data_IF_827724526929
#
_entry.id   IF_827724526929
#
_cell.length_a   1.000
_cell.length_b   1.000
_cell.length_c   1.000
_cell.angle_alpha   90.00
_cell.angle_beta   90.00
_cell.angle_gamma   90.00
#
_symmetry.space_group_name_H-M   'P 1'
#
loop_
_entity.id
_entity.type
_entity.pdbx_description
1 polymer ?
#
# COMPACT_ATOMS: atom_id res chain seq x y z
N UNK A 1 10.03 -31.67 -3.70
CA UNK A 1 9.70 -30.61 -4.19
C UNK A 1 9.92 -29.54 -3.53
N UNK A 2 10.53 -28.15 -4.19
CA UNK A 2 10.96 -26.96 -3.84
C UNK A 2 9.59 -26.37 -3.25
N UNK A 3 9.80 -25.45 -2.60
CA UNK A 3 8.72 -24.26 -1.99
C UNK A 3 8.86 -23.21 -3.11
N UNK A 4 8.10 -22.36 -3.51
CA UNK A 4 7.91 -21.35 -4.17
C UNK A 4 7.76 -20.15 -3.77
N UNK A 5 8.17 -19.40 -4.05
CA UNK A 5 7.68 -17.75 -3.77
C UNK A 5 6.52 -16.97 -4.79
N UNK A 6 5.63 -15.95 -3.80
CA UNK A 6 4.56 -16.00 -4.40
C UNK A 6 4.25 -14.55 -4.10
N UNK A 7 3.97 -13.39 -4.94
CA UNK A 7 3.56 -12.06 -4.65
C UNK A 7 2.46 -11.81 -4.41
N UNK A 8 1.72 -11.44 -3.56
CA UNK A 8 0.44 -10.46 -3.37
C UNK A 8 0.62 -8.84 -3.47
N UNK A 9 0.21 -8.31 -4.51
CA UNK A 9 0.10 -6.41 -4.83
C UNK A 9 -0.98 -5.59 -4.98
N UNK A 10 -0.98 -4.95 -4.18
CA UNK A 10 -2.42 -3.63 -4.33
C UNK A 10 -2.15 -2.57 -4.14
N UNK A 11 -2.61 -1.86 -4.87
CA UNK A 11 -3.16 -0.54 -4.88
C UNK A 11 -3.94 0.18 -3.84
N UNK A 12 -3.54 1.36 -2.97
CA UNK A 12 -4.36 1.82 -1.89
C UNK A 12 -4.18 3.15 -2.37
N UNK A 13 -5.39 4.22 -2.74
CA UNK A 13 -5.42 5.73 -2.87
C UNK A 13 -5.06 5.94 -3.73
N UNK A 14 -5.39 5.37 -4.85
CA UNK A 14 -5.61 5.99 -6.76
C UNK A 14 -6.55 7.05 -6.59
N UNK A 15 -7.90 7.26 -6.17
CA UNK A 15 -8.48 7.90 -6.47
C UNK A 15 -9.17 9.21 -5.27
N UNK A 16 -8.39 9.46 -4.35
CA UNK A 16 -7.99 10.68 -3.13
C UNK A 16 -7.90 11.73 -4.13
N UNK A 17 -8.24 12.82 -3.52
CA UNK A 17 -8.31 14.26 -3.77
C UNK A 17 -6.37 14.65 -2.85
N UNK A 18 -6.66 14.32 -2.04
CA UNK A 18 -5.22 14.63 -0.76
C UNK A 18 -4.80 12.91 -0.54
N UNK A 19 -3.04 13.11 0.23
CA UNK A 19 -2.61 12.40 0.41
C UNK A 19 -1.87 11.51 -0.09
N UNK A 20 -0.78 10.65 0.17
CA UNK A 20 -0.13 9.75 -0.90
C UNK A 20 -1.15 8.79 -1.18
N UNK A 21 -0.62 8.22 -2.51
CA UNK A 21 -0.97 6.86 -2.95
C UNK A 21 -0.33 5.74 -2.54
N UNK A 22 -0.44 4.57 -1.99
CA UNK A 22 0.61 3.92 -1.57
C UNK A 22 0.41 1.85 -2.26
N UNK A 23 1.54 1.54 -2.88
CA UNK A 23 1.37 0.69 -3.73
C UNK A 23 2.07 -0.47 -2.35
N UNK A 24 1.69 -1.58 -2.14
CA UNK A 24 1.55 -2.44 -0.92
C UNK A 24 2.14 -4.26 -1.26
N UNK A 25 2.91 -4.68 -1.09
CA UNK A 25 2.98 -6.39 -1.92
C UNK A 25 3.55 -6.94 -0.45
N UNK A 26 3.37 -8.17 -0.85
CA UNK A 26 3.59 -9.21 0.12
C UNK A 26 4.40 -10.39 -0.35
N UNK A 27 4.98 -10.51 0.16
CA UNK A 27 6.32 -12.26 -0.21
C UNK A 27 5.40 -13.01 0.65
N UNK A 28 5.47 -14.03 -0.02
CA UNK A 28 5.53 -15.79 0.97
C UNK A 28 6.42 -16.77 0.48
N UNK A 29 6.76 -17.57 1.13
CA UNK A 29 7.44 -18.60 0.66
C UNK A 29 6.31 -19.83 0.78
N UNK A 30 5.78 -20.76 -0.36
CA UNK A 30 4.88 -21.75 -0.52
C UNK A 30 5.15 -23.03 -0.69
N UNK A 31 4.84 -23.72 0.05
CA UNK A 31 4.76 -25.10 0.08
C UNK A 31 3.64 -25.46 -1.04
N UNK A 32 4.12 -26.63 -1.74
CA UNK A 32 3.09 -27.42 -2.46
C UNK A 32 1.77 -27.42 -2.09
N UNK A 33 1.10 -27.96 -0.33
CA UNK A 33 0.34 -27.10 -0.16
C UNK A 33 -0.18 -25.98 0.57
N UNK A 34 0.33 -25.20 0.65
CA UNK A 34 0.15 -24.02 0.48
C UNK A 34 -0.18 -23.09 -0.63
N UNK A 35 0.29 -23.67 -1.85
CA UNK A 35 -0.25 -23.39 -2.85
C UNK A 35 -2.09 -23.08 -3.23
N UNK A 36 -1.91 -24.12 -2.44
CA UNK A 36 -3.74 -24.69 -2.95
C UNK A 36 -4.91 -24.12 -1.89
N UNK A 37 -4.16 -23.51 -1.28
CA UNK A 37 -3.96 -22.30 0.03
C UNK A 37 -4.57 -21.29 -0.43
N UNK A 38 -3.74 -20.73 -1.60
CA UNK A 38 -3.43 -19.36 -2.20
C UNK A 38 -4.53 -19.54 -3.19
N UNK A 39 -4.32 -20.81 -3.92
CA UNK A 39 -5.19 -20.71 -4.96
C UNK A 39 -7.22 -20.68 -4.77
N UNK A 40 -7.28 -21.03 -3.34
CA UNK A 40 -8.70 -20.56 -2.99
C UNK A 40 -8.98 -19.54 -2.26
N UNK A 41 -10.25 -18.74 -2.25
CA UNK A 41 -10.74 -17.42 -1.94
C UNK A 41 -10.71 -17.86 -0.44
N UNK A 42 -10.59 -16.94 0.12
CA UNK A 42 -10.27 -17.35 1.64
C UNK A 42 -11.77 -17.37 2.43
N UNK A 43 -11.79 -18.02 3.93
CA UNK A 43 -13.21 -18.23 4.07
C UNK A 43 -13.17 -18.08 5.74
N UNK A 44 -14.41 -17.92 5.99
CA UNK A 44 -14.48 -17.92 8.06
C UNK A 44 -13.93 -16.64 8.23
N UNK A 45 -13.70 -17.12 9.42
CA UNK A 45 -13.24 -15.51 10.20
C UNK A 45 -11.96 -15.19 9.83
N UNK A 46 -11.32 -15.89 8.39
CA UNK A 46 -9.77 -15.45 8.12
C UNK A 46 -10.32 -14.05 7.03
N UNK A 47 -11.62 -14.87 6.22
CA UNK A 47 -12.12 -14.41 5.48
C UNK A 47 -12.84 -12.80 5.95
N UNK A 48 -13.19 -12.67 6.87
CA UNK A 48 -13.96 -11.15 7.72
C UNK A 48 -12.40 -10.42 8.05
N UNK A 49 -11.33 -11.15 8.75
CA UNK A 49 -10.07 -10.31 9.07
C UNK A 49 -9.33 -9.87 8.01
N UNK A 50 -9.83 -10.27 6.74
CA UNK A 50 -8.81 -9.51 5.23
C UNK A 50 -9.69 -8.99 4.26
N UNK A 51 -11.16 -9.38 4.30
CA UNK A 51 -11.70 -8.98 3.03
C UNK A 51 -13.23 -8.10 3.23
N UNK A 52 -12.95 -7.09 4.59
CA UNK A 52 -14.42 -6.03 4.20
C UNK A 52 -13.68 -5.26 3.41
N UNK A 53 -13.21 -4.91 2.52
CA UNK A 53 -12.08 -3.93 2.51
C UNK A 53 -13.16 -2.89 0.97
N UNK A 54 -14.17 -2.45 1.27
CA UNK A 54 -15.09 -1.84 0.37
C UNK A 54 -16.12 -1.17 1.53
N UNK A 55 -16.03 -1.68 2.51
CA UNK A 55 -17.03 -1.45 3.90
C UNK A 55 -16.05 -1.07 5.14
N UNK A 56 -14.99 -1.04 5.11
CA UNK A 56 -14.15 -1.04 6.39
C UNK A 56 -13.34 0.12 6.56
N UNK A 57 -13.17 1.32 5.81
CA UNK A 57 -12.84 2.67 6.33
C UNK A 57 -14.04 3.80 6.12
N UNK A 58 -14.43 3.69 7.18
CA UNK A 58 -15.99 4.17 7.95
C UNK A 58 -15.60 4.01 9.34
N UNK A 59 -14.01 5.15 9.68
CA UNK A 59 -13.89 5.35 11.19
C UNK A 59 -13.69 3.75 12.09
N UNK A 60 -13.77 2.85 12.08
CA UNK A 60 -13.87 1.71 13.06
C UNK A 60 -13.24 0.72 12.88
N UNK A 61 -12.44 0.22 11.60
CA UNK A 61 -11.35 -0.62 11.27
C UNK A 61 -10.27 -0.25 10.81
N UNK A 62 -9.08 0.91 11.37
CA UNK A 62 -8.62 0.96 11.41
C UNK A 62 -7.25 0.18 12.45
N UNK A 63 -7.83 -0.41 13.57
CA UNK A 63 -7.94 -1.36 14.52
C UNK A 63 -7.19 -2.44 14.12
N UNK A 64 -7.92 -3.40 13.20
CA UNK A 64 -7.70 -4.70 11.97
C UNK A 64 -6.64 -4.24 11.48
N UNK A 65 -6.66 -3.29 10.55
CA UNK A 65 -5.51 -3.19 9.69
C UNK A 65 -4.19 -2.87 10.65
N UNK A 66 -4.45 -2.27 11.79
CA UNK A 66 -3.03 -1.30 12.19
C UNK A 66 -2.48 -3.31 13.30
N UNK A 67 -3.73 -4.15 13.62
CA UNK A 67 -3.33 -5.48 14.30
C UNK A 67 -2.58 -6.28 13.42
N UNK A 68 -2.36 -6.00 12.10
CA UNK A 68 -1.98 -7.17 10.95
C UNK A 68 -0.70 -6.53 10.90
N UNK A 69 -0.41 -5.27 10.27
CA UNK A 69 0.79 -4.33 10.41
C UNK A 69 1.68 -4.67 11.25
N UNK A 70 1.16 -4.68 13.04
CA UNK A 70 1.69 -4.79 13.82
C UNK A 70 2.48 -6.13 14.07
N UNK A 71 1.58 -7.62 13.96
CA UNK A 71 1.86 -9.01 13.86
C UNK A 71 2.68 -8.87 13.01
N UNK A 72 2.90 -8.82 11.63
CA UNK A 72 3.85 -8.61 10.54
C UNK A 72 4.80 -7.96 10.56
N UNK A 73 5.09 -6.96 11.11
CA UNK A 73 6.61 -6.62 11.84
C UNK A 73 7.38 -7.07 12.93
N UNK A 74 6.46 -7.50 14.13
CA UNK A 74 7.14 -8.52 14.97
C UNK A 74 7.43 -9.58 14.47
N UNK A 75 7.01 -9.70 13.49
CA UNK A 75 7.10 -11.34 12.58
C UNK A 75 8.66 -11.63 11.44
N UNK A 76 9.06 -10.33 11.65
CA UNK A 76 10.36 -9.93 10.94
C UNK A 76 9.58 -9.84 9.40
N UNK A 77 8.28 -9.45 9.44
CA UNK A 77 8.17 -9.23 7.64
C UNK A 77 8.48 -7.64 6.92
N UNK A 78 9.21 -6.67 8.16
CA UNK A 78 9.14 -5.53 7.62
C UNK A 78 10.90 -5.25 7.39
N UNK A 79 11.49 -4.03 7.21
CA UNK A 79 12.65 -4.15 6.94
C UNK A 79 13.19 -4.31 8.25
N UNK A 80 12.59 -3.99 9.50
CA UNK A 80 13.35 -4.26 10.78
C UNK A 80 12.06 -4.53 11.62
N UNK A 81 12.53 -4.94 13.14
CA UNK A 81 11.20 -5.56 13.83
C UNK A 81 10.58 -4.19 14.71
N UNK A 82 10.90 -2.94 14.75
CA UNK A 82 10.64 -2.44 15.26
C UNK A 82 9.47 -1.22 14.92
N UNK A 83 8.59 -1.72 16.26
CA UNK A 83 6.64 -1.39 16.20
C UNK A 83 6.28 -0.86 17.34
N UNK A 84 6.83 0.08 17.34
CA UNK A 84 6.39 1.27 19.19
C UNK A 84 5.52 2.40 18.63
N UNK A 85 5.29 2.76 17.48
CA UNK A 85 4.31 3.34 16.98
C UNK A 85 4.13 3.36 15.68
N UNK A 86 3.24 4.01 15.11
CA UNK A 86 2.63 3.87 14.19
C UNK A 86 3.85 4.69 12.51
N UNK A 87 4.89 5.04 13.06
CA UNK A 87 6.03 5.98 12.35
C UNK A 87 7.16 4.55 12.23
N UNK A 88 7.53 3.99 13.31
CA UNK A 88 7.83 2.80 13.13
C UNK A 88 7.04 1.50 11.81
N UNK A 89 6.09 1.72 12.12
CA UNK A 89 5.28 0.79 10.51
C UNK A 89 5.50 0.89 9.51
N UNK A 90 5.61 2.23 9.52
CA UNK A 90 5.49 2.90 8.34
C UNK A 90 6.70 2.82 7.65
N UNK A 91 7.94 2.97 8.33
CA UNK A 91 9.69 3.07 7.94
C UNK A 91 9.55 1.42 8.19
N UNK A 92 9.06 0.46 8.59
CA UNK A 92 9.05 -0.83 8.68
C UNK A 92 9.18 -1.47 7.23
N UNK A 93 7.95 -1.19 6.71
CA UNK A 93 7.41 -1.18 5.35
C UNK A 93 7.85 -0.25 4.00
N UNK A 94 8.01 0.76 4.10
CA UNK A 94 8.61 1.54 2.93
C UNK A 94 9.68 0.61 1.81
N UNK A 95 9.68 0.72 0.83
CA UNK A 95 10.19 0.17 0.28
C UNK A 95 11.65 0.98 0.34
N UNK A 96 11.57 2.87 0.12
CA UNK A 96 12.31 3.34 -0.17
C UNK A 96 12.96 4.25 1.21
N UNK A 97 14.08 4.71 1.84
CA UNK A 97 13.97 4.81 2.97
C UNK A 97 13.10 6.79 3.63
N UNK A 98 13.42 6.56 4.29
CA UNK A 98 12.80 8.31 4.59
C UNK A 98 13.20 9.19 4.06
N UNK A 99 15.02 9.08 4.03
CA UNK A 99 15.94 10.17 3.28
C UNK A 99 15.56 10.31 1.66
N UNK A 100 15.61 8.97 0.97
CA UNK A 100 14.73 8.96 -0.22
C UNK A 100 13.60 9.44 -0.49
N UNK A 101 12.54 9.63 0.49
CA UNK A 101 11.34 9.63 0.54
C UNK A 101 10.99 10.95 0.76
N UNK A 102 12.34 11.85 1.79
CA UNK A 102 12.23 13.09 1.79
C UNK A 102 12.57 14.13 1.14
N UNK A 103 13.68 13.20 0.17
CA UNK A 103 14.81 14.09 -0.86
C UNK A 103 13.83 15.09 -1.34
N UNK A 104 12.73 15.45 -1.61
CA UNK A 104 12.02 16.27 -2.72
C UNK A 104 11.39 17.35 -1.93
N UNK A 105 11.18 17.34 -0.42
CA UNK A 105 10.78 17.06 0.65
C UNK A 105 10.95 19.26 0.96
N UNK A 106 10.56 20.16 0.52
CA UNK A 106 10.81 21.37 0.91
C UNK A 106 11.01 21.47 2.74
N UNK A 107 12.26 21.87 3.01
CA UNK A 107 12.26 21.34 4.97
C UNK A 107 10.99 22.24 5.52
N UNK A 108 10.47 23.33 4.99
CA UNK A 108 9.86 23.88 6.08
C UNK A 108 8.07 23.25 6.20
N UNK A 109 7.77 22.74 5.13
CA UNK A 109 6.83 21.87 5.21
C UNK A 109 6.60 20.62 5.43
N UNK A 110 7.71 19.76 5.24
CA UNK A 110 8.11 18.17 5.52
C UNK A 110 7.03 17.77 6.64
N UNK A 111 7.07 18.63 7.23
CA UNK A 111 6.47 18.19 8.82
C UNK A 111 4.69 17.86 8.82
N UNK A 112 4.67 18.55 8.02
CA UNK A 112 2.78 18.21 7.09
C UNK A 112 2.70 16.78 7.03
N UNK A 113 4.01 16.06 6.39
CA UNK A 113 3.01 14.48 5.88
C UNK A 113 4.34 13.46 6.66
N UNK A 114 5.70 13.89 7.07
CA UNK A 114 6.28 13.17 8.16
C UNK A 114 6.96 13.27 9.05
N UNK A 115 5.44 14.28 10.17
CA UNK A 115 5.34 14.64 11.51
C UNK A 115 5.32 13.39 11.86
N UNK A 116 5.70 12.50 13.09
CA UNK A 116 5.04 11.34 14.09
C UNK A 116 5.14 12.11 15.33
N UNK A 117 4.81 13.01 15.76
CA UNK A 117 4.65 13.46 16.63
C UNK A 117 3.42 13.71 16.83
N UNK A 118 2.80 13.19 18.54
CA UNK A 118 1.15 12.87 18.39
C UNK A 118 0.70 11.65 17.88
N UNK A 119 1.73 10.33 17.46
CA UNK A 119 1.06 9.59 17.30
C UNK A 119 1.48 8.32 17.64
N UNK A 120 0.01 8.07 18.03
CA UNK A 120 -0.44 7.23 18.82
C UNK A 120 -1.89 6.00 18.09
N UNK A 121 -0.64 4.61 18.50
CA UNK A 121 -1.77 3.49 18.33
C UNK A 121 -2.97 3.20 19.18
N UNK A 122 -3.74 2.29 18.51
CA UNK A 122 -4.88 1.92 19.15
C UNK A 122 -4.52 1.52 21.02
N UNK A 123 -5.30 1.68 21.92
CA UNK A 123 -5.32 1.24 22.92
C UNK A 123 -5.05 -0.08 22.92
N UNK A 124 -3.88 -0.92 24.48
CA UNK A 124 -3.56 -2.19 24.24
C UNK A 124 -4.83 -2.88 24.53
N UNK A 125 -5.83 -2.28 25.60
CA UNK A 125 -6.83 -2.92 25.84
C UNK A 125 -7.97 -3.31 24.62
N UNK A 126 -8.55 -2.08 23.90
CA UNK A 126 -9.06 -2.44 22.35
C UNK A 126 -8.34 -3.19 21.55
N UNK A 127 -7.07 -3.42 21.55
CA UNK A 127 -6.43 -4.24 20.32
C UNK A 127 -5.66 -5.52 20.93
N UNK A 128 -5.61 -5.89 21.85
CA UNK A 128 -5.54 -7.54 22.38
C UNK A 128 -6.03 -8.62 21.70
N UNK A 129 -7.52 -8.27 21.79
CA UNK A 129 -8.35 -10.15 20.96
C UNK A 129 -7.77 -9.66 19.89
N UNK A 130 -7.69 -9.25 19.15
CA UNK A 130 -7.94 -8.76 17.51
C UNK A 130 -6.16 -9.12 17.00
N UNK A 131 -5.46 -8.36 17.70
CA UNK A 131 -3.98 -8.83 17.87
C UNK A 131 -3.70 -10.32 17.50
N UNK A 132 -4.07 -10.73 18.81
CA UNK A 132 -4.08 -12.31 19.16
C UNK A 132 -4.70 -13.19 18.08
N UNK A 133 -6.20 -12.56 17.61
CA UNK A 133 -6.59 -13.36 16.34
C UNK A 133 -5.53 -13.45 14.67
N UNK A 134 -5.00 -12.18 14.90
CA UNK A 134 -4.60 -11.75 13.78
C UNK A 134 -2.99 -13.09 13.51
N UNK A 135 -1.94 -13.07 14.40
CA UNK A 135 -1.00 -14.17 15.26
C UNK A 135 -1.68 -15.58 15.06
N UNK A 136 -2.41 -15.61 15.26
CA UNK A 136 -3.62 -17.21 15.13
C UNK A 136 -3.64 -17.47 13.84
N UNK A 137 -4.27 -16.58 12.89
CA UNK A 137 -4.16 -16.58 11.50
C UNK A 137 -3.00 -16.77 10.53
N UNK A 138 -1.98 -15.87 11.10
CA UNK A 138 -0.42 -15.75 10.70
C UNK A 138 -0.21 -17.56 10.82
N UNK A 139 -0.03 -17.79 12.26
CA UNK A 139 0.55 -19.21 12.59
C UNK A 139 -0.27 -20.20 11.67
N UNK A 140 -1.49 -20.17 11.98
CA UNK A 140 -2.38 -21.10 10.97
C UNK A 140 -1.87 -20.73 9.30
N UNK A 141 -1.80 -20.22 8.82
CA UNK A 141 -0.85 -19.90 7.00
C UNK A 141 0.44 -20.83 7.04
N UNK A 142 1.13 -20.34 8.18
CA UNK A 142 2.95 -20.73 7.82
C UNK A 142 2.16 -22.24 8.23
N UNK A 143 1.60 -23.02 9.15
CA UNK A 143 1.41 -24.36 9.35
C UNK A 143 0.83 -25.18 8.03
N UNK A 144 0.14 -24.91 7.53
CA UNK A 144 -0.41 -25.25 6.33
C UNK A 144 0.51 -24.68 5.00
N UNK A 145 1.31 -24.30 4.85
CA UNK A 145 2.99 -24.28 4.12
C UNK A 145 2.50 -22.83 3.04
N UNK A 146 2.13 -21.70 4.23
CA UNK A 146 2.11 -20.27 3.58
C UNK A 146 2.87 -19.44 4.81
N UNK A 147 4.05 -19.01 4.46
CA UNK A 147 4.81 -18.18 5.38
C UNK A 147 5.59 -17.15 4.56
N UNK A 148 4.65 -15.86 5.33
CA UNK A 148 4.87 -14.44 4.84
C UNK A 148 5.82 -13.95 5.17
N UNK A 149 7.09 -13.94 4.00
CA UNK A 149 8.62 -13.43 4.70
C UNK A 149 8.56 -12.00 4.73
N UNK A 150 7.73 -11.15 3.54
CA UNK A 150 8.44 -9.13 3.58
C UNK A 150 7.11 -9.05 3.51
N UNK A 151 7.01 -7.72 3.46
CA UNK A 151 5.55 -6.97 3.10
C UNK A 151 6.94 -5.44 2.92
N UNK A 152 6.39 -4.70 1.73
CA UNK A 152 7.02 -3.62 1.25
C UNK A 152 5.88 -2.68 0.76
N UNK A 153 6.04 -1.35 0.74
CA UNK A 153 5.15 -0.29 0.25
C UNK A 153 5.87 0.38 -0.63
N UNK A 154 5.36 0.73 -2.07
CA UNK A 154 6.11 1.74 -2.61
C UNK A 154 5.02 3.30 -1.79
N UNK A 155 5.52 4.67 -1.35
CA UNK A 155 4.55 5.95 -1.62
C UNK A 155 4.84 7.03 -2.57
N UNK A 156 3.61 7.06 -2.90
CA UNK A 156 4.49 8.27 -4.02
C UNK A 156 3.19 9.59 -3.45
N UNK A 157 4.10 10.13 -2.76
CA UNK A 157 3.70 11.46 -2.44
C UNK A 157 2.48 12.40 -3.50
N UNK A 158 1.87 13.68 -2.96
CA UNK A 158 0.97 14.28 -3.66
C UNK A 158 1.95 15.39 -4.64
N UNK A 159 3.42 15.62 -4.22
CA UNK A 159 4.23 16.30 -5.09
C UNK A 159 4.82 15.14 -6.32
N UNK A 160 4.99 14.50 -6.19
CA UNK A 160 5.36 12.69 -7.01
C UNK A 160 4.47 12.83 -7.88
N UNK A 161 2.65 12.71 -7.29
CA UNK A 161 1.96 12.41 -8.37
C UNK A 161 1.37 13.45 -9.44
N UNK A 162 2.14 14.53 -8.96
CA UNK A 162 1.72 16.26 -9.31
C UNK A 162 3.29 16.09 -10.77
N UNK A 163 3.79 15.75 -10.32
CA UNK A 163 5.30 15.93 -11.27
C UNK A 163 4.68 14.97 -12.31
N UNK A 164 4.27 13.64 -11.68
CA UNK A 164 3.89 12.57 -12.99
C UNK A 164 3.03 13.28 -13.80
N UNK A 165 2.20 13.87 -13.25
CA UNK A 165 1.09 15.00 -14.28
C UNK A 165 1.71 15.84 -15.39
N UNK A 166 2.78 16.76 -14.47
CA UNK A 166 3.49 17.11 -15.47
C UNK A 166 4.29 16.49 -17.02
N UNK A 167 4.25 15.45 -16.26
CA UNK A 167 5.59 14.50 -16.79
C UNK A 167 4.18 13.50 -18.27
N UNK A 168 3.04 14.13 -18.21
CA UNK A 168 2.28 13.65 -19.36
C UNK A 168 1.90 11.98 -18.32
N UNK A 169 2.13 11.41 -17.20
CA UNK A 169 2.09 10.35 -17.29
C UNK A 169 0.75 9.87 -15.97
N UNK A 170 -0.21 9.08 -16.78
CA UNK A 170 -1.16 9.04 -15.56
C UNK A 170 -0.65 8.13 -14.31
N UNK A 171 -1.96 8.23 -13.10
CA UNK A 171 -1.84 7.93 -11.87
C UNK A 171 -1.54 6.24 -12.17
N UNK A 172 -2.47 5.74 -13.65
CA UNK A 172 -1.92 4.07 -12.94
C UNK A 172 -0.88 3.63 -14.18
N UNK A 173 -0.46 4.43 -14.60
CA UNK A 173 1.48 4.13 -14.93
C UNK A 173 1.88 4.44 -13.50
N UNK A 174 1.74 5.48 -13.06
CA UNK A 174 2.36 5.31 -11.60
C UNK A 174 2.55 4.33 -10.23
N UNK A 175 0.87 4.03 -10.64
CA UNK A 175 0.76 2.72 -9.42
C UNK A 175 1.26 1.31 -10.53
N UNK A 176 1.27 1.21 -11.91
CA UNK A 176 1.69 0.07 -12.50
C UNK A 176 3.66 -0.09 -12.11
N UNK A 177 4.23 1.03 -11.92
CA UNK A 177 5.30 1.61 -12.20
C UNK A 177 6.27 1.00 -10.42
N UNK A 178 5.16 1.45 -9.50
CA UNK A 178 4.93 1.15 -7.86
C UNK A 178 5.14 -0.30 -7.97
N UNK A 179 4.53 -0.64 -8.87
CA UNK A 179 4.22 -2.32 -8.70
C UNK A 179 5.12 -3.26 -9.36
N UNK A 180 5.79 -2.80 -10.35
CA UNK A 180 6.82 -3.32 -10.77
C UNK A 180 8.16 -3.20 -9.93
N UNK A 181 8.73 -1.98 -9.28
CA UNK A 181 9.70 -1.86 -8.51
C UNK A 181 9.05 -2.76 -7.03
N UNK A 182 8.45 -2.90 -6.70
CA UNK A 182 8.16 -4.11 -5.55
C UNK A 182 7.99 -5.76 -5.90
N UNK A 183 7.76 -5.97 -6.68
CA UNK A 183 8.06 -7.40 -7.69
C UNK A 183 9.32 -7.46 -8.27
N UNK A 184 9.93 -6.45 -8.65
CA UNK A 184 11.45 -6.33 -8.44
C UNK A 184 12.41 -6.58 -7.25
N UNK A 185 11.85 -5.80 -6.54
CA UNK A 185 12.99 -6.11 -4.72
C UNK A 185 12.25 -7.13 -3.89
N UNK A 186 11.37 -7.90 -4.43
CA UNK A 186 11.34 -8.71 -3.94
C UNK A 186 12.08 -10.66 -4.55
N UNK A 187 11.66 -9.91 -6.01
CA UNK A 187 12.33 -11.26 -6.80
C UNK A 187 14.08 -11.12 -6.39
N UNK A 188 14.57 -10.13 -5.83
CA UNK A 188 15.97 -9.74 -5.63
C UNK A 188 16.03 -10.85 -4.14
N UNK A 189 15.03 -10.53 -3.12
CA UNK A 189 14.80 -11.00 -1.62
C UNK A 189 14.88 -12.55 -1.81
N UNK A 190 13.99 -12.63 -2.89
CA UNK A 190 13.74 -14.21 -2.86
C UNK A 190 15.25 -15.11 -3.39
N UNK A 191 16.03 -14.49 -4.24
CA UNK A 191 17.36 -15.04 -5.11
C UNK A 191 16.47 -15.61 -6.40
N UNK A 192 15.25 -15.97 -6.48
CA UNK A 192 14.69 -17.05 -7.71
C UNK A 192 13.50 -16.22 -7.85
N UNK A 193 13.22 -16.99 -9.26
CA UNK A 193 11.62 -16.55 -10.40
C UNK A 193 10.35 -16.46 -8.63
N UNK A 194 9.95 -15.57 -9.36
CA UNK A 194 8.35 -15.68 -8.49
C UNK A 194 7.27 -15.53 -9.23
N UNK A 195 6.64 -16.11 -8.31
CA UNK A 195 4.81 -15.98 -8.87
C UNK A 195 4.26 -14.43 -8.47
N UNK A 196 4.03 -13.53 -9.30
CA UNK A 196 3.62 -12.28 -8.90
C UNK A 196 1.71 -12.22 -8.81
N UNK A 197 0.76 -11.61 -8.33
CA UNK A 197 -0.75 -11.91 -8.02
C UNK A 197 -1.16 -9.99 -7.81
N UNK A 198 -1.11 -9.14 -8.56
CA UNK A 198 -1.16 -8.42 -8.74
C UNK A 198 -2.83 -7.73 -8.90
N UNK A 199 -3.74 -6.34 -7.99
CA UNK A 199 -4.80 -5.99 -8.18
C UNK A 199 -4.62 -5.41 -9.97
N UNK A 200 -5.41 -5.64 -10.47
CA UNK A 200 -5.50 -4.54 -11.84
C UNK A 200 -5.75 -3.30 -11.91
N UNK A 201 -4.44 -2.88 -12.71
CA UNK A 201 -4.42 -1.46 -12.69
C UNK A 201 -5.54 -0.99 -13.69
N UNK A 202 -6.09 0.13 -13.13
CA UNK A 202 -7.28 0.74 -13.81
C UNK A 202 -6.64 1.05 -15.24
N UNK A 203 -7.63 0.96 -16.28
CA UNK A 203 -7.46 1.77 -17.52
C UNK A 203 -6.19 0.58 -18.95
N UNK A 204 -5.90 -0.37 -18.34
CA UNK A 204 -5.06 -1.18 -19.17
C UNK A 204 -5.63 -2.70 -19.07
N UNK A 205 -5.99 -3.07 -20.49
CA UNK A 205 -5.97 -4.63 -20.67
C UNK A 205 -4.59 -5.26 -20.86
N UNK A 206 -3.62 -4.57 -21.63
CA UNK A 206 -2.68 -5.00 -22.14
C UNK A 206 -1.47 -3.87 -21.42
N UNK A 207 0.09 -4.54 -20.93
CA UNK A 207 0.35 -3.93 -19.92
C UNK A 207 1.73 -3.91 -20.93
N UNK A 208 2.59 -4.77 -22.31
CA UNK A 208 3.31 -4.99 -22.57
C UNK A 208 3.88 -3.53 -23.10
N UNK A 209 3.51 -2.39 -23.48
CA UNK A 209 3.88 -1.29 -24.07
C UNK A 209 4.12 0.36 -22.75
N UNK A 210 3.49 -0.10 -21.40
CA UNK A 210 3.56 0.63 -20.55
C UNK A 210 4.74 0.34 -19.52
N UNK A 211 4.90 -1.00 -19.52
CA UNK A 211 5.98 -1.08 -18.00
C UNK A 211 6.78 -0.10 -18.50
N UNK A 212 7.29 0.21 -17.07
CA UNK A 212 8.23 1.20 -16.64
C UNK A 212 9.37 0.32 -16.08
N UNK A 213 9.96 -0.06 -14.63
CA UNK A 213 10.51 -0.67 -14.61
C UNK A 213 11.53 -2.24 -15.26
N UNK A 214 9.94 -3.17 -15.69
CA UNK A 214 10.64 -3.82 -16.47
C UNK A 214 10.29 -3.57 -18.01
N UNK A 215 10.29 -2.41 -18.10
CA UNK A 215 10.23 -1.81 -19.59
C UNK A 215 11.84 -2.01 -20.07
N UNK A 216 11.40 -2.39 -21.30
CA UNK A 216 12.97 -3.21 -22.44
C UNK A 216 13.10 -4.53 -21.83
N UNK A 217 12.57 -4.99 -21.00
CA UNK A 217 12.87 -7.16 -20.46
C UNK A 217 12.32 -7.57 -21.79
N UNK A 218 12.99 -8.46 -21.81
CA UNK A 218 12.27 -9.96 -22.86
C UNK A 218 10.80 -10.04 -22.06
N UNK A 219 10.11 -10.29 -22.57
CA UNK A 219 8.39 -10.98 -22.06
C UNK A 219 7.91 -12.10 -23.02
N UNK A 220 7.06 -13.00 -22.69
CA UNK A 220 6.19 -13.60 -23.48
C UNK A 220 4.69 -13.36 -22.69
N UNK A 221 3.95 -12.91 -23.71
CA UNK A 221 2.39 -12.69 -23.16
C UNK A 221 1.64 -13.96 -23.01
N UNK A 222 1.69 -14.18 -21.88
CA UNK A 222 0.70 -15.24 -21.28
C UNK A 222 -0.98 -15.50 -21.70
N UNK A 223 -1.94 -14.22 -21.43
CA UNK A 223 -2.97 -13.91 -21.74
C UNK A 223 -3.14 -12.07 -21.53
N UNK A 224 -3.74 -11.36 -21.84
CA UNK A 224 -4.43 -10.08 -21.90
C UNK A 224 -5.90 -10.24 -22.07
N UNK A 225 -6.46 -9.30 -21.27
CA UNK A 225 -7.84 -9.41 -21.34
C UNK A 225 -8.58 -8.64 -19.54
N UNK A 226 -9.75 -8.32 -20.34
CA UNK A 226 -10.00 -7.48 -18.75
C UNK A 226 -10.43 -7.95 -17.47
N UNK A 227 -10.28 -8.84 -17.56
CA UNK A 227 -10.27 -10.24 -16.12
C UNK A 227 -8.87 -9.98 -15.54
N UNK A 228 -8.42 -10.59 -16.44
CA UNK A 228 -6.78 -11.29 -16.10
C UNK A 228 -5.66 -10.68 -17.21
N UNK A 229 -4.81 -10.22 -17.35
CA UNK A 229 -3.60 -10.25 -18.25
C UNK A 229 -2.04 -10.69 -17.51
N UNK A 230 -1.48 -11.71 -18.18
CA UNK A 230 -0.36 -12.63 -17.38
C UNK A 230 0.71 -12.59 -18.56
N UNK A 231 1.65 -12.43 -17.71
CA UNK A 231 3.48 -12.32 -18.31
C UNK A 231 4.47 -12.84 -17.72
N UNK A 232 5.56 -13.66 -18.63
CA UNK A 232 6.62 -14.40 -18.03
C UNK A 232 7.50 -13.78 -18.42
N UNK A 233 8.42 -13.27 -17.67
CA UNK A 233 9.68 -12.53 -17.88
C UNK A 233 10.69 -13.53 -17.37
N UNK A 234 12.01 -14.12 -18.51
CA UNK A 234 13.11 -14.53 -18.01
C UNK A 234 14.02 -14.38 -16.63
N UNK A 235 14.17 -14.41 -15.48
CA UNK A 235 14.91 -14.50 -14.83
C UNK A 235 14.13 -13.41 -13.64
N UNK A 236 13.15 -13.21 -14.11
CA UNK A 236 12.08 -12.84 -12.95
C UNK A 236 10.59 -13.82 -11.99
N UNK A 237 9.71 -14.49 -13.80
CA UNK A 237 9.42 -15.38 -12.96
C UNK A 237 7.67 -14.78 -13.81
N UNK A 238 6.88 -15.08 -13.19
CA UNK A 238 5.49 -14.95 -13.77
C UNK A 238 4.75 -13.63 -13.09
N UNK A 239 3.98 -12.45 -14.10
CA UNK A 239 3.25 -11.68 -13.22
C UNK A 239 1.84 -11.52 -13.87
N UNK A 240 0.83 -11.29 -13.12
CA UNK A 240 -0.34 -11.55 -12.90
C UNK A 240 -1.11 -10.57 -12.97
N UNK A 241 -1.50 -9.37 -13.56
CA UNK A 241 -2.83 -8.23 -13.20
C UNK A 241 -4.35 -8.78 -13.14
N UNK A 242 -4.99 -9.27 -11.90
CA UNK A 242 -6.01 -9.79 -11.63
C UNK A 242 -7.34 -8.54 -11.56
N UNK A 243 -8.26 -8.66 -11.67
CA UNK A 243 -9.40 -7.43 -11.16
C UNK A 243 -10.17 -8.64 -10.15
N UNK A 244 -10.51 -7.61 -9.17
CA UNK A 244 -11.16 -7.76 -7.78
C UNK A 244 -10.24 -9.04 -7.04
N UNK A 245 -9.31 -9.06 -7.57
CA UNK A 245 -8.10 -9.69 -6.47
C UNK A 245 -7.86 -9.94 -4.82
N UNK A 246 -8.14 -8.15 -4.77
CA UNK A 246 -8.22 -8.67 -2.67
C UNK A 246 -9.19 -9.24 -2.43
N UNK A 247 -10.24 -9.41 -2.71
CA UNK A 247 -11.39 -10.38 -2.52
C UNK A 247 -11.13 -11.76 -2.61
N UNK A 248 -10.15 -12.04 -3.85
CA UNK A 248 -10.33 -12.89 -3.96
C UNK A 248 -8.83 -14.03 -3.98
N UNK A 249 -7.88 -13.30 -3.21
CA UNK A 249 -6.86 -13.83 -3.09
C UNK A 249 -6.25 -12.98 -1.95
N UNK A 250 -5.05 -14.47 -0.96
CA UNK A 250 -4.97 -14.11 0.44
C UNK A 250 -3.94 -12.71 0.47
N UNK A 251 -2.82 -12.66 -0.21
CA UNK A 251 -1.67 -11.80 -0.26
C UNK A 251 -2.19 -10.65 -1.02
N UNK A 252 -2.87 -10.71 -1.95
CA UNK A 252 -3.27 -8.97 -2.76
C UNK A 252 -3.98 -8.64 -1.24
N UNK A 253 -5.17 -9.56 -0.85
CA UNK A 253 -5.68 -8.97 0.25
C UNK A 253 -5.12 -8.55 1.44
N UNK A 254 -3.98 -8.88 2.19
CA UNK A 254 -3.20 -8.63 2.86
C UNK A 254 -2.66 -7.25 2.54
N UNK A 255 -1.60 -6.98 1.21
CA UNK A 255 -1.49 -6.26 0.99
C UNK A 255 -2.30 -5.17 0.81
N UNK A 256 -3.60 -5.30 0.19
CA UNK A 256 -4.89 -4.41 0.38
C UNK A 256 -4.88 -3.70 1.98
N UNK A 257 -5.18 -4.29 3.15
CA UNK A 257 -5.36 -3.81 4.22
C UNK A 257 -4.28 -3.42 4.77
N UNK A 258 -2.48 -3.51 4.63
CA UNK A 258 -1.80 -2.85 5.03
C UNK A 258 -1.25 -1.49 4.29
N UNK A 259 -1.19 -1.50 3.09
CA UNK A 259 -1.54 -0.24 2.32
C UNK A 259 -2.87 0.72 2.69
N UNK A 260 -3.60 0.53 3.14
CA UNK A 260 -5.11 1.01 3.50
C UNK A 260 -4.07 1.78 4.80
N UNK A 261 -3.93 0.66 6.05
CA UNK A 261 -3.14 1.33 7.10
C UNK A 261 -2.73 2.73 6.97
N UNK A 262 -1.14 1.69 6.15
CA UNK A 262 -0.37 3.21 5.98
C UNK A 262 -0.60 4.48 5.14
N UNK A 263 -1.43 4.63 4.45
CA UNK A 263 -2.57 5.66 3.37
C UNK A 263 -2.89 6.48 5.03
N UNK A 264 -3.75 5.71 5.69
CA UNK A 264 -4.32 6.55 6.65
C UNK A 264 -3.63 7.37 7.95
N UNK A 265 -2.54 6.37 8.36
CA UNK A 265 -1.37 7.11 9.21
C UNK A 265 -0.95 8.35 8.84
N UNK A 266 -0.22 8.23 6.90
CA UNK A 266 -0.46 9.24 6.47
C UNK A 266 -0.83 10.73 6.20
N UNK A 267 -2.10 10.37 5.94
CA UNK A 267 -3.62 10.88 5.65
C UNK A 267 -3.88 12.01 7.63
N UNK A 268 -3.72 11.06 8.06
CA UNK A 268 -3.90 11.60 9.85
C UNK A 268 -3.05 12.76 9.86
N UNK A 269 -1.35 12.19 9.75
CA UNK A 269 -0.40 13.71 9.52
C UNK A 269 -0.70 15.09 8.86
N UNK A 270 -1.42 14.71 7.80
CA UNK A 270 -1.66 16.05 7.34
C UNK A 270 -2.87 16.71 7.65
N UNK A 271 -3.67 15.73 8.26
CA UNK A 271 -4.85 16.56 9.50
C UNK A 271 -4.46 16.84 10.45
N UNK A 272 -3.93 16.47 11.25
CA UNK A 272 -2.78 16.84 12.41
C UNK A 272 -2.43 17.53 12.45
N UNK A 273 -1.84 18.08 11.42
CA UNK A 273 -0.76 19.28 11.33
C UNK A 273 -1.35 20.30 11.60
N UNK A 274 -2.78 20.20 10.47
CA UNK A 274 -3.23 21.68 10.38
C UNK A 274 -4.20 21.56 12.01
N UNK A 275 -4.74 20.91 11.84
CA UNK A 275 -5.42 20.58 13.40
C UNK A 275 -5.41 21.17 14.48
N UNK A 276 -3.41 20.91 14.95
CA UNK A 276 -2.88 21.59 15.99
C UNK A 276 -2.32 22.66 15.69
N UNK A 277 -2.84 23.58 14.94
CA UNK A 277 -2.66 24.85 14.34
C UNK A 277 -3.72 25.80 14.39
N UNK A 278 -4.78 24.89 14.74
CA UNK A 278 -6.12 25.16 14.83
C UNK A 278 -8.00 24.22 14.67
N UNK A 279 -7.67 24.50 16.44
CA UNK A 279 -8.47 23.07 16.22
C UNK A 279 -10.27 22.94 15.85
N UNK A 280 -10.32 23.97 15.64
CA UNK A 280 -11.69 24.30 14.68
C UNK A 280 -11.85 23.91 13.16
N UNK A 281 -11.06 23.04 12.80
CA UNK A 281 -10.65 22.14 11.43
C UNK A 281 -11.23 20.85 11.47
N UNK A 282 -12.15 20.55 10.65
CA UNK A 282 -12.89 19.39 11.05
C UNK A 282 -11.86 18.41 9.88
N UNK A 283 -12.14 16.88 10.65
CA UNK A 283 -11.05 16.31 9.88
C UNK A 283 -11.24 15.48 8.39
N UNK A 284 -10.07 15.64 8.06
CA UNK A 284 -10.70 15.32 6.09
C UNK A 284 -10.82 13.58 5.70
N UNK A 285 -11.33 13.03 5.06
CA UNK A 285 -10.87 11.56 4.62
C UNK A 285 -9.63 11.83 3.41
N UNK A 286 -9.62 12.71 2.54
CA UNK A 286 -8.84 12.77 1.70
C UNK A 286 -9.54 12.70 0.41
N UNK A 287 -10.29 12.01 0.35
CA UNK A 287 -11.34 11.92 -0.78
C UNK A 287 -11.93 12.99 -1.88
N UNK A 288 -12.61 12.49 -3.01
CA UNK A 288 -13.75 13.63 -3.37
C UNK A 288 -14.96 13.51 -2.62
N UNK A 289 -15.04 14.33 -1.46
CA UNK A 289 -16.17 14.60 -0.49
C UNK A 289 -16.21 15.59 0.12
N UNK A 290 -17.23 16.09 0.86
CA UNK A 290 -17.62 17.22 1.11
C UNK A 290 -16.90 17.60 2.54
N UNK A 291 -16.39 16.71 2.99
CA UNK A 291 -15.74 16.99 4.38
C UNK A 291 -14.47 16.93 3.99
N UNK A 292 -13.79 16.36 2.75
CA UNK A 292 -12.66 16.59 2.42
C UNK A 292 -11.98 18.25 1.74
N UNK A 293 -13.33 18.77 1.26
CA UNK A 293 -13.36 19.81 0.85
C UNK A 293 -13.48 21.38 1.82
N UNK A 294 -14.40 20.75 2.57
CA UNK A 294 -14.26 21.97 3.60
C UNK A 294 -12.66 21.70 4.56
N UNK A 295 -12.19 20.72 4.79
CA UNK A 295 -10.71 21.02 5.29
C UNK A 295 -9.70 21.73 3.90
N UNK A 296 -9.97 21.52 2.96
CA UNK A 296 -9.07 22.50 1.96
C UNK A 296 -9.43 23.66 2.05
N UNK A 297 -10.58 24.35 1.73
CA UNK A 297 -10.97 25.57 2.50
C UNK A 297 -10.62 25.73 3.94
N UNK A 298 -10.49 25.35 4.66
CA UNK A 298 -10.70 25.49 6.14
C UNK A 298 -8.95 25.84 6.49
N UNK A 299 -8.01 24.95 5.64
CA UNK A 299 -6.89 25.16 5.59
C UNK A 299 -6.04 26.20 4.91
N UNK A 300 -6.83 27.03 4.31
CA UNK A 300 -6.08 27.78 2.70
C UNK A 300 -5.19 28.65 3.44
N UNK A 301 -5.98 29.47 4.55
CA UNK A 301 -5.17 30.79 5.24
C UNK A 301 -3.91 30.42 6.01
N UNK A 302 -4.12 28.74 6.57
CA UNK A 302 -2.56 28.63 7.06
C UNK A 302 -1.73 27.67 5.95
N UNK A 303 -2.00 27.44 4.91
CA UNK A 303 -1.34 26.50 3.91
C UNK A 303 -0.67 28.15 3.27
N UNK A 304 -1.23 29.29 3.25
CA UNK A 304 -0.81 30.33 2.47
C UNK A 304 0.54 30.91 3.48
N UNK A 305 0.38 31.43 4.81
CA UNK A 305 0.96 31.56 5.86
C UNK A 305 2.61 30.98 6.11
N UNK A 306 2.23 29.51 5.70
CA UNK A 306 3.24 28.71 5.76
C UNK A 306 3.88 28.22 4.82
N UNK A 307 3.56 28.88 3.34
CA UNK A 307 4.30 28.53 2.11
C UNK A 307 4.07 27.01 1.23
N UNK A 308 3.02 26.96 1.87
CA UNK A 308 3.05 25.32 1.03
C UNK A 308 2.72 25.15 -0.25
N UNK A 309 3.57 24.49 -1.44
CA UNK A 309 3.54 24.52 -2.04
C UNK A 309 2.06 23.62 -2.90
N UNK A 310 2.01 24.56 -3.73
CA UNK A 310 0.20 23.73 -4.05
C UNK A 310 0.41 22.43 -4.30
N UNK A 311 1.73 21.91 -5.34
CA UNK A 311 1.88 20.86 -5.56
C UNK A 311 2.23 19.64 -4.32
N UNK A 312 2.10 20.17 -3.01
CA UNK A 312 2.48 19.28 -1.97
C UNK A 312 1.37 19.03 -1.27
N UNK A 313 0.05 19.46 -1.67
CA UNK A 313 -1.06 19.30 -0.71
C UNK A 313 -2.08 18.50 -1.69
N UNK A 314 -2.59 18.96 -2.87
CA UNK A 314 -3.88 18.90 -3.50
C UNK A 314 -3.29 17.91 -4.89
N UNK A 315 -3.90 17.17 -5.09
CA UNK A 315 -3.67 16.04 -5.90
C UNK A 315 -4.60 16.86 -7.25
N UNK A 316 -3.54 16.81 -8.85
CA UNK A 316 -3.84 17.02 -10.01
C UNK A 316 -4.52 16.04 -10.54
N UNK A 317 -5.51 16.38 -11.86
CA UNK A 317 -5.47 15.57 -12.89
C UNK A 317 -4.74 15.47 -13.81
N UNK A 318 -4.22 14.94 -15.19
CA UNK A 318 -4.07 15.22 -16.07
C UNK A 318 -5.09 16.29 -17.32
N UNK A 319 -4.83 17.52 -17.52
CA UNK A 319 -5.59 18.28 -18.38
C UNK A 319 -6.58 19.04 -17.48
N UNK A 320 -5.91 19.11 -16.47
CA UNK A 320 -6.61 20.30 -15.00
C UNK A 320 -5.13 21.68 -14.88
#
# INVERSE_FOLDING_TARGET
MTARYVIGADENGLGPRLGPMTVTAVLARVTPEGQRVLERKPRGGLRSRLGDSKGLVSYGNVALAEAWARALVARGAGRHERGSCPDDLVDAFTLDDRDALTSDCPRHVEAQCWSAEGEVFVPADEMGDTLRLVQKDLARLEKRGVEVMAVRSVVVCTRRLNDAVDEGKSRFVVDLHAMERLILAFRELAGEDVQAVCGKVGGFGAYGKVFGPLGGRLHAVIEEGRARSAYRFPGVGEIAFVRDSDDDNLLVGMASLVGKYLREVMMDRIVRHYRERDEEIQPASGYHDPVTEQFVVATEALRRKSRVPATCFERRKIGS
#
